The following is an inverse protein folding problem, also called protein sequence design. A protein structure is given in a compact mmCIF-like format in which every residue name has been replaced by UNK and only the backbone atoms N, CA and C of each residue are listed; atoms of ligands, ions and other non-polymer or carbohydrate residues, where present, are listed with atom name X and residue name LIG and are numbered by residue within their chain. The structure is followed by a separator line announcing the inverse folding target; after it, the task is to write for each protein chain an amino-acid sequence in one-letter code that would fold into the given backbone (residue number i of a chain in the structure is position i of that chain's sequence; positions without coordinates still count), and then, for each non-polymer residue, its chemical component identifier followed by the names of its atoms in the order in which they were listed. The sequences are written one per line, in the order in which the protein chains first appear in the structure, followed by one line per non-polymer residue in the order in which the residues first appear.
data_IF_234608644284
#
_entry.id   IF_234608644284
#
_cell.length_a   1.000
_cell.length_b   1.000
_cell.length_c   1.000
_cell.angle_alpha   90.00
_cell.angle_beta   90.00
_cell.angle_gamma   90.00
#
_symmetry.space_group_name_H-M   'P 1'
#
loop_
_entity.id
_entity.type
_entity.pdbx_description
1 polymer ?
#
# COMPACT_ATOMS: atom_id res chain seq x y z
N UNK A 1 -17.12 -21.98 2.25
CA UNK A 1 -17.12 -20.53 2.81
C UNK A 1 -15.84 -19.56 1.69
N UNK A 2 -16.72 -18.28 1.93
CA UNK A 2 -16.01 -17.50 0.88
C UNK A 2 -14.57 -17.03 1.39
N UNK A 3 -13.63 -16.97 0.68
CA UNK A 3 -12.64 -16.86 1.02
C UNK A 3 -12.32 -14.60 1.41
N UNK A 4 -11.64 -14.70 2.60
CA UNK A 4 -12.03 -12.99 3.43
C UNK A 4 -10.56 -12.73 3.42
N UNK A 5 -9.82 -11.90 2.82
CA UNK A 5 -8.77 -11.31 2.68
C UNK A 5 -9.24 -9.67 3.21
N UNK A 6 -8.41 -9.45 4.57
CA UNK A 6 -7.86 -8.25 4.30
C UNK A 6 -7.12 -7.26 4.02
N UNK A 7 -6.35 -6.31 3.71
CA UNK A 7 -5.24 -5.65 3.20
C UNK A 7 -5.40 -4.39 4.47
N UNK A 8 -4.16 -4.00 5.47
CA UNK A 8 -3.86 -3.14 6.15
C UNK A 8 -3.05 -2.27 5.44
N UNK A 9 -3.07 -0.74 5.83
CA UNK A 9 -2.35 -0.12 5.12
C UNK A 9 -2.08 1.49 5.75
N UNK A 10 -0.99 1.08 6.94
CA UNK A 10 -0.61 2.35 8.10
C UNK A 10 -0.37 3.54 6.88
N UNK A 11 -1.45 4.73 7.43
CA UNK A 11 -1.74 6.22 7.25
C UNK A 11 -0.47 6.88 7.28
N UNK A 12 0.21 7.46 6.06
CA UNK A 12 1.61 8.07 6.41
C UNK A 12 2.16 7.86 7.37
N UNK A 13 2.73 6.82 6.98
CA UNK A 13 3.38 5.51 8.22
C UNK A 13 4.70 6.36 8.53
N UNK A 14 5.66 6.87 7.98
CA UNK A 14 7.07 7.53 8.58
C UNK A 14 6.27 8.71 9.10
N UNK A 15 5.81 9.71 8.69
CA UNK A 15 5.17 10.87 9.15
C UNK A 15 4.07 10.64 10.45
N UNK A 16 3.51 9.49 10.02
CA UNK A 16 2.38 9.53 11.70
C UNK A 16 3.15 9.25 12.84
N UNK A 17 4.47 8.41 12.47
CA UNK A 17 5.22 7.71 13.61
C UNK A 17 6.14 8.64 14.23
N UNK A 18 7.06 10.17 13.17
CA UNK A 18 7.30 10.86 13.87
C UNK A 18 7.03 11.61 14.60
N UNK A 19 5.39 11.88 14.39
CA UNK A 19 4.47 12.94 14.80
C UNK A 19 4.20 12.41 16.19
N UNK A 20 4.05 11.20 16.52
CA UNK A 20 4.07 10.58 18.13
C UNK A 20 4.95 11.22 18.90
N UNK A 21 6.13 11.56 18.24
CA UNK A 21 7.76 11.75 19.18
C UNK A 21 7.89 13.41 18.61
N UNK A 22 7.01 13.88 17.94
CA UNK A 22 6.85 15.36 17.80
C UNK A 22 5.44 16.04 18.07
N UNK A 23 5.00 16.17 19.39
CA UNK A 23 3.49 16.36 19.08
C UNK A 23 3.03 18.10 18.76
N UNK A 24 4.16 18.69 19.19
CA UNK A 24 4.28 20.06 18.95
C UNK A 24 4.07 20.68 17.45
N UNK A 25 4.29 19.78 16.26
CA UNK A 25 4.27 19.68 15.07
C UNK A 25 2.36 19.22 14.77
N UNK A 26 2.04 18.60 15.15
CA UNK A 26 0.79 18.08 15.03
C UNK A 26 -0.39 19.37 14.08
N UNK A 27 -1.15 18.97 13.03
CA UNK A 27 -1.91 20.08 12.88
C UNK A 27 -0.96 20.59 12.07
N UNK A 28 0.66 20.73 11.58
CA UNK A 28 1.11 21.57 10.67
C UNK A 28 1.92 20.75 9.44
N UNK A 29 2.05 21.56 8.64
CA UNK A 29 2.93 20.23 7.07
C UNK A 29 4.15 19.50 7.54
N UNK A 30 4.09 18.57 7.52
CA UNK A 30 5.16 17.72 7.92
C UNK A 30 5.26 16.38 6.94
N UNK A 31 6.55 16.49 6.17
CA UNK A 31 7.46 15.44 5.43
C UNK A 31 8.52 14.63 6.13
N UNK A 32 8.94 13.21 6.18
CA UNK A 32 9.86 12.65 6.11
C UNK A 32 10.78 12.74 4.66
N UNK A 33 12.25 12.97 5.09
CA UNK A 33 12.65 13.09 4.02
C UNK A 33 14.40 13.40 4.22
N UNK A 34 14.92 12.97 3.59
CA UNK A 34 16.52 13.33 3.32
C UNK A 34 16.68 15.00 3.59
N UNK A 35 17.92 15.30 3.91
CA UNK A 35 18.46 16.61 4.06
C UNK A 35 18.39 17.59 3.26
N UNK A 36 17.56 18.36 3.55
CA UNK A 36 16.57 19.73 2.69
C UNK A 36 18.36 20.22 2.09
N UNK A 37 19.27 20.41 2.63
CA UNK A 37 20.61 20.89 2.12
C UNK A 37 21.47 20.40 1.10
N UNK A 38 21.13 19.10 1.23
CA UNK A 38 21.40 18.10 0.30
C UNK A 38 20.70 18.40 -1.11
N UNK A 39 21.22 18.84 -1.72
CA UNK A 39 20.33 19.18 -3.25
C UNK A 39 19.28 17.55 -3.91
N UNK A 40 19.70 16.69 -3.11
CA UNK A 40 19.15 15.13 -3.51
C UNK A 40 18.18 14.79 -2.87
N UNK A 41 17.79 15.18 -1.79
CA UNK A 41 16.62 14.34 -0.95
C UNK A 41 15.56 15.09 -1.86
N UNK A 42 14.52 13.62 -1.49
CA UNK A 42 12.78 13.63 -1.84
C UNK A 42 12.31 13.20 -0.77
N UNK A 43 11.00 13.52 -0.75
CA UNK A 43 9.47 13.06 0.08
C UNK A 43 9.87 11.63 0.24
N UNK A 44 9.96 10.86 1.55
CA UNK A 44 9.56 9.59 1.78
C UNK A 44 7.70 9.04 2.03
N UNK A 45 7.30 10.61 2.94
CA UNK A 45 6.20 10.33 3.17
C UNK A 45 5.84 11.44 3.56
N UNK A 46 4.84 12.11 3.61
CA UNK A 46 4.39 13.66 3.86
C UNK A 46 3.07 12.84 4.80
N UNK A 47 2.66 13.74 5.82
CA UNK A 47 1.47 13.52 6.36
C UNK A 47 0.27 14.62 5.45
N UNK A 48 -0.83 13.79 5.84
CA UNK A 48 -2.79 14.84 5.32
C UNK A 48 -2.21 16.57 5.24
N UNK A 49 -1.96 17.11 5.95
CA UNK A 49 -1.62 18.30 5.96
C UNK A 49 -0.97 18.87 4.97
N UNK A 50 0.43 18.48 5.08
CA UNK A 50 1.17 18.29 3.84
C UNK A 50 0.97 18.15 2.17
N UNK A 51 0.25 17.07 2.02
CA UNK A 51 -0.59 16.10 1.24
C UNK A 51 -1.36 17.18 1.02
N UNK A 52 -2.42 17.92 1.59
CA UNK A 52 -3.27 18.81 1.01
C UNK A 52 -2.83 20.43 0.04
N UNK A 53 -1.46 20.47 0.23
CA UNK A 53 -0.95 21.39 -0.57
C UNK A 53 -0.37 20.84 -1.94
N UNK A 54 -0.34 19.60 -1.78
CA UNK A 54 0.01 18.99 -3.29
C UNK A 54 1.39 18.33 -3.24
N UNK A 55 1.84 18.14 -2.12
CA UNK A 55 3.22 17.51 -1.71
C UNK A 55 2.87 15.68 -1.50
N UNK A 56 3.84 15.50 -2.67
CA UNK A 56 4.05 14.22 -3.17
C UNK A 56 5.01 12.81 -2.72
N UNK A 57 4.94 11.67 -2.37
CA UNK A 57 6.32 10.62 -2.48
C UNK A 57 6.71 10.98 -3.36
N UNK A 58 8.04 10.52 -3.56
CA UNK A 58 9.49 10.81 -4.73
C UNK A 58 9.48 12.31 -5.25
N UNK A 59 8.44 13.05 -4.29
CA UNK A 59 9.35 14.28 -5.07
C UNK A 59 10.42 15.05 -4.21
N UNK A 60 11.24 15.84 -4.86
CA UNK A 60 11.96 16.48 -4.47
C UNK A 60 11.67 17.55 -3.25
N UNK A 61 12.82 17.69 -2.36
CA UNK A 61 12.65 18.41 -0.83
C UNK A 61 12.19 19.80 -1.57
N UNK A 62 13.17 20.56 -2.27
CA UNK A 62 12.66 21.81 -3.00
C UNK A 62 11.24 22.16 -3.63
N UNK A 63 10.70 20.95 -4.65
CA UNK A 63 9.64 21.34 -4.92
C UNK A 63 8.60 21.39 -3.79
N UNK A 64 8.93 19.99 -2.75
CA UNK A 64 7.95 19.84 -1.81
C UNK A 64 8.06 21.41 -1.06
N UNK A 65 9.04 22.78 -0.78
CA UNK A 65 9.04 23.58 -0.08
C UNK A 65 8.16 24.62 -0.70
N UNK A 66 8.05 24.59 -2.17
CA UNK A 66 7.74 25.65 -3.50
C UNK A 66 6.04 25.12 -2.99
N UNK A 67 5.67 24.21 -2.73
CA UNK A 67 3.84 24.08 -2.86
C UNK A 67 3.34 23.92 -1.57
N UNK A 68 4.65 23.99 -0.60
CA UNK A 68 3.98 23.92 0.99
C UNK A 68 5.29 24.80 1.75
N UNK A 69 5.46 26.29 1.71
CA UNK A 69 6.38 27.25 1.83
C UNK A 69 6.75 26.91 3.90
N UNK A 70 5.38 26.32 4.49
CA UNK A 70 5.65 26.31 5.95
C UNK A 70 5.61 24.58 6.06
N UNK A 71 6.39 23.79 5.29
CA UNK A 71 6.42 22.09 5.43
C UNK A 71 7.72 22.37 5.92
N UNK A 72 7.63 21.26 7.17
CA UNK A 72 9.00 21.29 8.24
C UNK A 72 9.45 19.53 7.75
N UNK A 73 10.55 19.35 7.54
CA UNK A 73 11.31 17.82 7.13
C UNK A 73 11.62 17.15 8.61
N UNK A 74 11.41 16.28 8.62
CA UNK A 74 12.40 15.22 9.65
C UNK A 74 13.05 14.49 8.87
N UNK A 75 14.26 13.80 9.11
CA UNK A 75 15.62 12.63 9.19
C UNK A 75 14.38 11.60 9.19
N UNK A 76 14.49 10.36 8.02
CA UNK A 76 14.02 9.13 8.40
C UNK A 76 14.53 8.54 9.54
N UNK A 77 14.09 7.94 10.80
CA UNK A 77 14.09 7.08 11.48
C UNK A 77 13.96 5.50 11.54
N UNK A 78 15.14 4.59 10.01
CA UNK A 78 14.74 3.64 9.77
C UNK A 78 14.23 2.98 11.37
N UNK A 79 15.23 2.35 11.99
CA UNK A 79 15.06 1.67 13.01
C UNK A 79 13.71 1.62 14.01
N UNK A 80 13.07 2.87 14.35
CA UNK A 80 11.91 3.23 14.46
C UNK A 80 10.64 2.99 13.94
N UNK A 81 10.96 3.01 12.20
CA UNK A 81 10.00 2.66 11.68
C UNK A 81 9.43 0.81 11.36
N UNK A 82 10.87 0.35 11.53
CA UNK A 82 10.96 -1.17 11.83
C UNK A 82 10.42 -1.72 13.24
N UNK A 83 10.30 -0.79 13.98
CA UNK A 83 10.02 -0.93 15.49
C UNK A 83 8.32 -1.21 15.29
N UNK A 84 7.97 -0.24 14.90
CA UNK A 84 6.53 -0.25 14.79
C UNK A 84 5.66 -0.97 13.74
N UNK A 85 6.40 -1.52 12.49
CA UNK A 85 6.14 -2.13 11.80
C UNK A 85 5.83 -3.39 12.26
N UNK A 86 6.99 -3.83 13.13
CA UNK A 86 6.94 -5.27 13.97
C UNK A 86 5.65 -5.22 14.98
N UNK A 87 5.52 -4.04 15.55
CA UNK A 87 4.57 -3.93 16.57
C UNK A 87 3.22 -4.02 15.73
N UNK A 88 2.97 -3.89 14.54
CA UNK A 88 1.19 -3.93 13.55
C UNK A 88 1.37 -4.97 13.40
N UNK A 89 2.71 -6.11 13.03
CA UNK A 89 2.65 -7.23 13.07
C UNK A 89 2.26 -8.30 14.03
N UNK A 90 2.45 -7.91 15.00
CA UNK A 90 2.01 -8.52 16.23
C UNK A 90 0.37 -8.59 16.49
N UNK A 91 -0.27 -7.06 16.42
CA UNK A 91 -1.56 -6.74 16.22
C UNK A 91 -2.27 -7.89 15.54
N UNK A 92 -1.82 -7.90 14.28
CA UNK A 92 -2.08 -8.67 13.09
C UNK A 92 -2.67 -10.47 13.76
N UNK A 93 -1.31 -10.68 14.16
CA UNK A 93 -0.60 -12.28 14.26
C UNK A 93 -2.18 -12.79 15.43
N UNK A 94 -2.59 -11.71 16.57
CA UNK A 94 -4.10 -12.07 16.88
C UNK A 94 -5.24 -12.53 16.47
N UNK A 95 -5.13 -12.09 15.18
CA UNK A 95 -6.26 -12.54 14.01
C UNK A 95 -5.94 -13.79 12.99
N UNK A 96 -5.05 -13.80 12.74
CA UNK A 96 -4.66 -14.90 11.73
C UNK A 96 -2.63 -14.69 11.85
N UNK A 97 -2.55 -16.29 11.51
CA UNK A 97 -1.13 -16.48 10.98
C UNK A 97 -0.35 -16.24 9.43
N UNK A 98 -1.77 -16.47 8.53
CA UNK A 98 -1.85 -15.95 7.13
C UNK A 98 -1.59 -14.95 6.55
N UNK A 99 -0.49 -14.45 7.38
CA UNK A 99 0.20 -12.60 6.81
C UNK A 99 0.98 -12.65 6.01
N UNK A 100 1.11 -11.66 4.62
CA UNK A 100 2.10 -11.76 4.28
C UNK A 100 2.15 -9.81 4.12
N UNK A 101 3.24 -9.46 4.78
CA UNK A 101 3.45 -8.00 4.91
C UNK A 101 4.20 -7.54 2.82
N UNK A 102 4.21 -6.79 2.68
CA UNK A 102 3.98 -6.09 1.41
C UNK A 102 4.58 -4.18 1.59
N UNK A 103 6.06 -4.32 1.70
CA UNK A 103 6.54 -3.30 2.25
C UNK A 103 6.87 -3.32 4.12
N UNK A 104 6.94 -2.16 4.60
CA UNK A 104 7.05 -1.55 6.03
C UNK A 104 6.03 -1.60 6.96
N UNK A 105 4.84 -0.99 6.19
CA UNK A 105 3.19 -0.75 6.13
C UNK A 105 2.24 -0.69 6.31
N UNK A 106 2.49 -2.07 5.16
CA UNK A 106 1.09 -2.99 4.20
C UNK A 106 1.42 -4.62 4.69
N UNK A 107 0.28 -4.88 4.95
CA UNK A 107 0.04 -6.66 5.22
C UNK A 107 -1.21 -6.96 4.32
N UNK A 108 -1.36 -7.98 3.68
CA UNK A 108 -2.61 -9.14 3.83
C UNK A 108 -2.35 -9.97 4.69
N UNK A 109 -4.11 -10.41 5.42
CA UNK A 109 -4.35 -10.67 6.20
C UNK A 109 -5.53 -11.88 5.53
N UNK A 110 -5.05 -13.12 5.56
CA UNK A 110 -6.31 -14.13 5.30
C UNK A 110 -7.08 -14.62 6.92
N UNK A 111 -8.20 -14.34 6.94
CA UNK A 111 -9.00 -14.15 7.80
C UNK A 111 -10.35 -14.85 7.48
N UNK A 112 -10.12 -15.88 6.97
CA UNK A 112 -11.71 -16.80 6.26
C UNK A 112 -11.81 -17.94 7.42
N UNK A 113 -9.97 -18.88 7.78
CA UNK A 113 -11.00 -19.71 8.74
C UNK A 113 -10.94 -18.94 10.18
N UNK A 114 -10.55 -17.21 10.75
CA UNK A 114 -10.83 -16.54 11.97
C UNK A 114 -12.30 -16.31 12.17
N UNK A 115 -13.19 -16.18 11.07
CA UNK A 115 -14.49 -15.40 11.15
C UNK A 115 -15.21 -16.33 12.47
N UNK A 116 -15.33 -17.79 12.40
CA UNK A 116 -15.97 -17.90 13.23
C UNK A 116 -15.62 -17.84 14.79
N UNK A 117 -14.45 -17.57 15.09
CA UNK A 117 -14.03 -16.45 16.16
C UNK A 117 -13.91 -15.34 16.33
N UNK A 118 -13.88 -14.83 15.71
CA UNK A 118 -13.36 -13.07 15.62
C UNK A 118 -14.61 -12.71 14.91
N UNK A 119 -15.81 -13.22 14.25
CA UNK A 119 -16.47 -12.05 13.68
C UNK A 119 -16.20 -12.11 12.09
N UNK A 120 -16.62 -11.52 11.20
CA UNK A 120 -16.91 -11.37 9.89
C UNK A 120 -15.43 -10.39 9.90
N UNK A 121 -15.26 -10.48 8.67
CA UNK A 121 -13.81 -9.54 7.87
C UNK A 121 -14.19 -8.26 8.25
N UNK A 122 -15.47 -7.73 8.32
CA UNK A 122 -15.40 -6.08 8.70
C UNK A 122 -15.18 -6.11 9.78
N UNK A 123 -15.74 -6.47 10.99
CA UNK A 123 -15.92 -6.41 12.03
C UNK A 123 -14.04 -7.07 12.18
N UNK A 124 -13.20 -7.94 12.00
CA UNK A 124 -11.47 -7.65 12.51
C UNK A 124 -11.22 -6.79 11.96
N UNK A 125 -11.71 -5.69 10.64
CA UNK A 125 -11.08 -4.60 10.47
C UNK A 125 -11.11 -3.92 11.66
N UNK A 126 -12.57 -3.28 11.62
CA UNK A 126 -12.93 -2.57 12.52
C UNK A 126 -11.89 -2.94 14.16
N UNK A 127 -11.91 -4.08 14.69
CA UNK A 127 -10.80 -4.47 15.92
C UNK A 127 -9.38 -4.01 16.02
N UNK A 128 -8.93 -4.32 14.49
CA UNK A 128 -7.60 -3.92 14.00
C UNK A 128 -7.24 -2.17 14.15
N UNK A 129 -7.90 -1.36 13.15
CA UNK A 129 -8.29 -0.16 13.12
C UNK A 129 -8.26 0.06 14.67
N UNK A 130 -9.01 0.23 15.56
CA UNK A 130 -9.01 0.54 16.72
C UNK A 130 -8.15 0.27 17.40
N UNK A 131 -7.08 -1.35 17.59
CA UNK A 131 -5.89 -1.64 18.69
C UNK A 131 -4.97 -0.65 17.60
N UNK A 132 -4.68 -0.60 16.08
CA UNK A 132 -3.40 -0.26 16.15
C UNK A 132 -3.81 1.75 16.40
N UNK A 133 -4.72 2.37 16.95
CA UNK A 133 -4.87 3.68 17.05
C UNK A 133 -4.62 3.55 18.75
N UNK A 134 -5.34 2.63 19.53
CA UNK A 134 -5.05 3.00 20.58
C UNK A 134 -3.71 2.21 20.97
N UNK A 135 -3.27 1.15 20.64
CA UNK A 135 -1.98 0.72 21.26
C UNK A 135 -0.62 1.45 20.91
N UNK A 136 -0.32 1.74 19.39
CA UNK A 136 0.35 2.28 18.33
C UNK A 136 0.05 3.96 18.04
N UNK A 137 -0.75 4.30 18.16
CA UNK A 137 -1.31 5.98 18.01
C UNK A 137 -1.19 6.30 16.49
N UNK A 138 -1.53 5.23 15.38
CA UNK A 138 -1.44 5.48 14.31
C UNK A 138 -2.49 4.71 13.45
N UNK A 139 -3.13 5.30 12.38
CA UNK A 139 -4.04 4.81 11.94
C UNK A 139 -3.75 4.15 10.78
N UNK A 140 -4.76 2.98 10.20
CA UNK A 140 -4.63 2.47 9.11
C UNK A 140 -5.85 2.97 8.03
N UNK A 141 -5.95 2.23 6.84
CA UNK A 141 -6.84 1.92 5.79
C UNK A 141 -7.03 0.91 5.81
N UNK A 142 -7.74 -0.04 5.71
CA UNK A 142 -7.99 -1.36 5.76
C UNK A 142 -9.27 -1.96 4.75
N UNK A 143 -8.90 -3.03 3.57
CA UNK A 143 -9.63 -3.48 2.65
C UNK A 143 -10.47 -4.62 2.86
N UNK A 144 -11.41 -4.90 2.74
CA UNK A 144 -11.69 -6.26 3.23
C UNK A 144 -12.42 -6.48 2.06
N UNK A 145 -11.60 -7.97 1.20
CA UNK A 145 -12.54 -8.17 0.18
C UNK A 145 -11.97 -9.68 -0.05
N UNK A 146 -12.61 -10.63 -1.16
CA UNK A 146 -12.85 -12.08 -1.40
C UNK A 146 -10.99 -12.49 -1.84
N UNK A 147 -10.53 -11.37 -2.48
CA UNK A 147 -9.11 -11.89 -3.05
C UNK A 147 -7.88 -10.52 -2.61
N UNK A 148 -6.72 -10.58 -2.63
CA UNK A 148 -5.92 -9.74 -2.79
C UNK A 148 -5.25 -8.49 -3.44
N UNK A 149 -6.35 -8.33 -4.71
CA UNK A 149 -6.41 -7.33 -5.16
C UNK A 149 -7.32 -6.63 -4.99
N UNK A 150 -7.92 -6.82 -4.86
CA UNK A 150 -9.50 -5.62 -4.08
C UNK A 150 -9.26 -6.00 -2.42
N UNK A 151 -8.73 -6.32 -2.09
CA UNK A 151 -8.21 -5.76 -0.83
C UNK A 151 -7.63 -4.79 -0.61
N UNK A 152 -6.28 -4.76 -1.34
CA UNK A 152 -5.74 -3.34 -1.91
C UNK A 152 -6.29 -2.48 -2.29
N UNK A 153 -6.92 -2.66 -3.24
CA UNK A 153 -7.28 -1.55 -4.04
C UNK A 153 -8.76 -0.54 -3.17
N UNK A 154 -8.94 -2.10 -2.00
CA UNK A 154 -10.30 -1.10 -0.90
C UNK A 154 -9.29 -0.47 0.42
N UNK A 155 -8.24 -0.62 0.34
CA UNK A 155 -7.60 -0.22 1.52
C UNK A 155 -7.11 1.45 0.86
N UNK A 156 -6.88 1.64 -0.10
CA UNK A 156 -6.76 2.47 -1.14
C UNK A 156 -7.85 3.88 -1.79
N UNK A 157 -9.03 3.32 -1.46
CA UNK A 157 -10.04 3.59 -2.33
C UNK A 157 -10.86 5.22 -1.41
N UNK A 158 -10.66 4.47 0.21
CA UNK A 158 -10.82 5.67 1.03
C UNK A 158 -9.86 5.89 2.20
N UNK A 159 -8.67 6.81 1.84
CA UNK A 159 -7.84 7.07 2.60
C UNK A 159 -7.65 8.53 3.36
N UNK A 160 -7.62 8.90 4.43
CA UNK A 160 -7.23 8.41 5.76
C UNK A 160 -7.91 7.01 6.36
N UNK A 161 -7.46 6.33 7.58
CA UNK A 161 -8.45 6.10 8.46
C UNK A 161 -9.74 5.35 8.17
N UNK A 162 -10.21 4.49 6.96
CA UNK A 162 -11.41 4.11 6.40
C UNK A 162 -11.26 2.59 6.39
N UNK A 163 -12.52 2.03 6.65
CA UNK A 163 -12.54 0.33 5.87
C UNK A 163 -13.63 0.40 4.75
N UNK A 164 -12.94 -0.13 4.33
CA UNK A 164 -13.91 -0.11 2.41
C UNK A 164 -13.54 -1.96 2.48
N UNK A 165 -15.35 -2.15 2.08
CA UNK A 165 -15.71 -3.60 1.47
C UNK A 165 -15.60 -3.72 0.06
N UNK A 166 -15.38 -4.96 -0.51
CA UNK A 166 -15.17 -5.03 -1.56
C UNK A 166 -15.49 -6.36 -2.29
N UNK A 167 -16.84 -6.70 -1.77
CA UNK A 167 -17.13 -8.45 -2.21
C UNK A 167 -17.42 -8.13 -3.42
N UNK A 168 -17.63 -9.69 -3.50
CA UNK A 168 -17.98 -10.34 -4.29
C UNK A 168 -19.20 -10.17 -5.55
N UNK A 169 -19.70 -9.96 -5.23
CA UNK A 169 -21.77 -9.20 -5.46
C UNK A 169 -21.32 -7.24 -5.60
N UNK A 170 -20.21 -6.66 -5.34
CA UNK A 170 -20.49 -5.50 -5.28
C UNK A 170 -19.02 -4.93 -6.08
N UNK A 171 -17.80 -5.63 -5.73
CA UNK A 171 -16.36 -5.45 -6.54
C UNK A 171 -16.85 -4.38 -8.00
N UNK A 172 -17.35 -5.14 -8.92
CA UNK A 172 -17.49 -4.36 -10.39
C UNK A 172 -18.57 -3.06 -10.34
N UNK A 173 -19.49 -2.60 -9.45
CA UNK A 173 -20.08 -1.48 -9.18
C UNK A 173 -19.22 -0.43 -8.40
N UNK A 174 -18.03 -0.93 -7.56
CA UNK A 174 -17.05 0.12 -6.91
C UNK A 174 -15.76 0.30 -7.20
N UNK A 175 -15.07 -1.00 -8.11
CA UNK A 175 -14.02 -1.07 -8.76
C UNK A 175 -13.81 -0.93 -10.55
N UNK A 176 -15.17 -0.77 -11.01
CA UNK A 176 -15.13 -0.90 -12.50
C UNK A 176 -14.74 0.60 -12.95
N UNK A 177 -15.42 1.41 -11.96
CA UNK A 177 -15.56 3.41 -12.08
C UNK A 177 -14.09 3.64 -12.05
N UNK A 178 -13.41 3.03 -11.22
CA UNK A 178 -12.09 3.51 -10.87
C UNK A 178 -11.18 3.51 -11.74
N UNK A 179 -10.15 4.72 -12.23
CA UNK A 179 -9.19 4.69 -12.78
C UNK A 179 -8.38 3.77 -13.07
N UNK A 180 -7.64 2.92 -14.32
CA UNK A 180 -7.32 1.63 -14.57
C UNK A 180 -5.55 1.73 -13.98
N UNK A 181 -4.89 3.39 -13.44
CA UNK A 181 -4.24 3.13 -12.54
C UNK A 181 -4.03 2.75 -11.44
N UNK A 182 -5.28 2.42 -10.82
CA UNK A 182 -5.47 2.38 -9.25
C UNK A 182 -5.47 0.48 -8.83
N UNK A 183 -5.30 0.05 -10.34
CA UNK A 183 -5.36 -1.13 -10.22
C UNK A 183 -4.13 -2.01 -9.70
N UNK A 184 -3.52 -2.73 -8.62
CA UNK A 184 -2.22 -3.26 -8.15
C UNK A 184 -1.48 -3.73 -9.86
N UNK A 185 -0.52 -3.66 -9.71
CA UNK A 185 1.03 -4.06 -11.24
C UNK A 185 0.67 -2.91 -12.57
N UNK A 186 -0.38 -1.69 -12.07
CA UNK A 186 -0.52 -0.78 -13.21
C UNK A 186 0.15 0.25 -12.72
N UNK A 187 1.48 0.65 -13.43
CA UNK A 187 2.63 1.48 -13.12
C UNK A 187 2.39 2.72 -13.94
N UNK A 188 2.90 3.81 -13.93
CA UNK A 188 3.37 4.75 -15.03
C UNK A 188 3.31 4.10 -16.88
N UNK A 189 4.49 3.37 -17.00
CA UNK A 189 4.30 3.05 -18.36
C UNK A 189 3.24 2.19 -18.85
N UNK A 190 2.88 0.93 -17.91
CA UNK A 190 1.49 0.23 -18.29
C UNK A 190 0.37 0.90 -18.54
N UNK A 191 -0.02 1.42 -17.35
CA UNK A 191 -0.81 3.03 -17.60
C UNK A 191 -1.26 3.90 -18.70
N UNK A 192 0.03 4.19 -19.24
CA UNK A 192 0.25 4.83 -21.14
C UNK A 192 -0.18 4.31 -22.10
N UNK A 193 0.42 2.76 -22.20
CA UNK A 193 0.13 1.89 -22.87
C UNK A 193 -1.52 1.46 -22.65
N UNK A 194 -2.37 0.94 -21.59
CA UNK A 194 -3.68 0.82 -21.60
C UNK A 194 -4.64 2.45 -22.23
N UNK A 195 -4.59 3.47 -21.80
CA UNK A 195 -4.40 4.92 -22.20
C UNK A 195 -4.34 4.83 -24.00
N UNK A 196 -3.40 4.48 -24.36
CA UNK A 196 -3.33 4.60 -25.99
C UNK A 196 -4.13 3.78 -26.58
N UNK A 197 -4.81 2.62 -25.81
CA UNK A 197 -5.72 1.76 -26.20
C UNK A 197 -7.50 1.94 -26.17
N UNK A 198 -7.37 3.16 -25.46
CA UNK A 198 -8.95 3.41 -25.03
C UNK A 198 -9.30 3.06 -23.90
N UNK A 199 -8.30 2.38 -22.77
CA UNK A 199 -8.74 1.79 -21.72
C UNK A 199 -8.30 2.81 -20.77
N UNK A 200 -9.58 3.42 -19.98
CA UNK A 200 -9.47 4.22 -18.86
C UNK A 200 -9.52 3.93 -17.19
N UNK A 201 -10.58 2.88 -17.46
CA UNK A 201 -11.25 2.66 -16.15
C UNK A 201 -10.44 0.99 -15.94
N UNK A 202 -10.87 0.47 -14.66
CA UNK A 202 -11.06 -0.79 -14.32
C UNK A 202 -11.87 -1.69 -15.16
N UNK A 203 -13.20 -0.71 -15.29
CA UNK A 203 -14.35 -1.78 -15.70
C UNK A 203 -13.82 -1.51 -17.63
N UNK A 204 -13.23 -0.83 -18.09
CA UNK A 204 -13.27 -0.62 -19.69
C UNK A 204 -11.68 -2.47 -19.87
N UNK A 205 -11.11 -2.30 -18.68
CA UNK A 205 -10.17 -3.31 -18.85
C UNK A 205 -10.64 -4.12 -18.95
N UNK A 206 -11.66 -4.90 -18.07
CA UNK A 206 -12.32 -6.12 -17.91
C UNK A 206 -13.28 -6.08 -19.37
N UNK A 207 -13.31 -5.86 -19.80
CA UNK A 207 -14.08 -5.60 -21.35
C UNK A 207 -13.65 -5.75 -21.98
N UNK A 208 -12.23 -5.92 -22.18
CA UNK A 208 -10.84 -5.54 -23.41
C UNK A 208 -11.29 -6.77 -23.86
N UNK A 209 -10.25 -6.98 -25.03
CA UNK A 209 -10.33 -8.36 -25.45
C UNK A 209 -8.94 -8.77 -25.14
N UNK A 210 -8.48 -9.98 -24.26
CA UNK A 210 -7.40 -10.64 -23.44
C UNK A 210 -6.08 -10.75 -24.65
N UNK A 211 -6.80 -11.20 -25.40
CA UNK A 211 -5.72 -11.44 -26.85
C UNK A 211 -5.39 -9.93 -27.41
N UNK A 212 -5.86 -8.79 -27.41
CA UNK A 212 -5.09 -7.88 -27.29
C UNK A 212 -4.09 -7.01 -26.38
N UNK A 213 -4.70 -7.25 -25.21
CA UNK A 213 -3.91 -7.17 -24.19
C UNK A 213 -2.78 -7.58 -24.45
N UNK A 214 -2.63 -9.12 -24.80
CA UNK A 214 -1.63 -10.13 -24.68
C UNK A 214 -0.69 -9.52 -25.40
N UNK A 215 -0.65 -9.23 -26.57
CA UNK A 215 0.02 -8.37 -27.64
C UNK A 215 0.72 -7.44 -27.36
N UNK A 216 0.07 -6.74 -26.12
CA UNK A 216 0.39 -5.09 -26.44
C UNK A 216 1.29 -4.94 -25.20
N UNK A 217 1.06 -6.44 -24.14
CA UNK A 217 1.62 -5.93 -22.63
C UNK A 217 2.01 -7.37 -22.33
N UNK A 218 2.08 -8.57 -23.12
CA UNK A 218 2.64 -10.02 -22.93
C UNK A 218 2.11 -10.58 -21.96
N UNK A 219 2.93 -11.45 -21.13
CA UNK A 219 2.12 -12.08 -19.82
C UNK A 219 0.96 -11.03 -18.78
N UNK A 220 1.76 -9.85 -18.54
CA UNK A 220 0.75 -8.79 -17.69
C UNK A 220 -0.63 -8.50 -18.56
N UNK A 221 -0.77 -8.31 -19.65
CA UNK A 221 -1.76 -7.87 -20.39
C UNK A 221 -3.32 -9.39 -19.57
N UNK A 222 -2.61 -10.46 -19.70
CA UNK A 222 -3.95 -11.51 -19.44
C UNK A 222 -3.82 -11.49 -17.84
N UNK A 223 -2.64 -11.54 -16.97
CA UNK A 223 -2.78 -10.99 -15.34
C UNK A 223 -3.62 -10.20 -15.42
N UNK A 224 -3.45 -8.60 -15.85
CA UNK A 224 -4.18 -7.75 -15.38
C UNK A 224 -5.86 -7.88 -15.81
N UNK A 225 -6.06 -8.14 -17.08
CA UNK A 225 -7.29 -8.74 -17.24
C UNK A 225 -7.99 -9.82 -16.31
N UNK A 226 -7.34 -10.60 -15.46
CA UNK A 226 -7.98 -11.46 -14.77
C UNK A 226 -8.50 -10.97 -13.48
N UNK A 227 -7.11 -10.08 -13.07
CA UNK A 227 -7.40 -9.13 -11.68
C UNK A 227 -8.60 -8.26 -11.99
N UNK A 228 -8.97 -7.43 -13.04
CA UNK A 228 -10.26 -6.55 -13.30
C UNK A 228 -11.57 -7.26 -13.60
N UNK A 229 -11.63 -8.62 -13.94
CA UNK A 229 -12.53 -9.61 -13.50
C UNK A 229 -12.91 -10.36 -12.28
N UNK A 230 -12.24 -10.15 -11.64
CA UNK A 230 -11.81 -10.85 -10.10
C UNK A 230 -11.18 -11.72 -9.75
N UNK A 231 -10.66 -12.13 -10.62
CA UNK A 231 -9.51 -13.56 -10.58
C UNK A 231 -8.12 -13.48 -10.06
N UNK A 232 -8.60 -13.90 -8.79
CA UNK A 232 -7.06 -13.56 -8.04
C UNK A 232 -7.20 -15.23 -6.89
N UNK A 233 -6.34 -15.95 -7.73
CA UNK A 233 -6.51 -17.41 -6.27
C UNK A 233 -5.09 -17.39 -5.46
N UNK A 234 -4.10 -16.15 -5.39
CA UNK A 234 -2.86 -15.95 -4.91
C UNK A 234 -2.76 -16.33 -3.27
N UNK A 235 -2.23 -17.23 -2.69
CA UNK A 235 -2.53 -17.16 -1.44
C UNK A 235 -1.93 -16.25 -0.39
N UNK A 236 -2.17 -16.17 0.31
CA UNK A 236 -2.00 -15.12 1.39
C UNK A 236 -0.32 -15.93 2.05
N UNK A 237 0.55 -15.45 1.63
CA UNK A 237 1.94 -16.64 2.04
C UNK A 237 2.15 -16.03 3.87
N UNK A 238 2.37 -17.05 3.81
CA UNK A 238 2.92 -17.53 5.76
C UNK A 238 3.77 -16.50 5.96
N UNK A 239 4.30 -16.07 6.79
CA UNK A 239 5.30 -15.00 6.87
C UNK A 239 6.79 -15.94 7.33
N UNK A 240 7.17 -16.92 6.34
CA UNK A 240 8.43 -17.54 6.83
C UNK A 240 8.94 -17.63 5.24
N UNK A 241 10.07 -16.67 4.59
CA UNK A 241 11.33 -16.89 4.61
C UNK A 241 11.65 -15.59 4.38
N UNK A 242 12.43 -15.21 4.95
CA UNK A 242 13.77 -14.23 4.80
C UNK A 242 14.03 -15.23 3.59
N UNK A 243 13.79 -14.71 2.06
CA UNK A 243 14.39 -14.70 0.87
C UNK A 243 15.92 -13.71 1.35
N UNK A 244 16.82 -14.47 1.78
CA UNK A 244 17.98 -14.10 1.60
C UNK A 244 18.25 -14.12 0.16
N UNK A 245 18.04 -12.98 -0.86
CA UNK A 245 18.70 -12.91 -1.95
C UNK A 245 20.72 -12.93 -2.00
N UNK A 246 20.81 -13.85 -1.53
CA UNK A 246 22.46 -14.22 -1.73
C UNK A 246 22.58 -13.65 -2.96
N UNK A 247 23.12 -11.77 -3.40
CA UNK A 247 23.57 -11.78 -4.88
C UNK A 247 25.04 -12.23 -4.60
N UNK A 248 25.56 -12.84 -5.33
CA UNK A 248 26.66 -13.25 -5.69
C UNK A 248 27.73 -11.63 -5.54
N UNK A 249 28.98 -11.21 -4.72
CA UNK A 249 29.27 -9.87 -4.86
C UNK A 249 29.71 -9.79 -6.34
N UNK A 250 29.37 -8.51 -7.06
CA UNK A 250 29.06 -7.99 -8.20
C UNK A 250 30.61 -8.20 -8.66
N UNK A 251 31.05 -8.16 -9.75
CA UNK A 251 32.81 -7.92 -10.17
C UNK A 251 32.92 -6.75 -9.58
N UNK A 252 32.50 -5.65 -9.18
CA UNK A 252 32.93 -4.39 -9.18
C UNK A 252 33.05 -4.35 -7.82
N UNK A 253 32.73 -5.25 -6.75
CA UNK A 253 33.15 -5.33 -5.25
C UNK A 253 34.10 -6.08 -5.28
N UNK A 254 34.93 -6.91 -5.97
CA UNK A 254 35.73 -7.92 -5.97
C UNK A 254 37.33 -6.74 -6.64
N UNK A 255 37.01 -5.56 -6.95
CA UNK A 255 38.32 -4.87 -7.65
C UNK A 255 38.95 -3.79 -6.62
N UNK A 256 38.25 -3.53 -5.10
CA UNK A 256 38.68 -2.36 -3.79
C UNK A 256 39.61 -3.07 -3.04
N UNK A 257 40.46 -4.75 -3.64
CA UNK A 257 41.58 -4.91 -2.30
C UNK A 257 42.82 -5.13 -3.45
N UNK A 258 43.28 -3.94 -3.61
CA UNK A 258 44.96 -4.03 -4.27
C UNK A 258 45.67 -2.51 -3.50
#
# INVERSE_FOLDING_TARGET
MNRTILHSDCNCFYASVELLHHPELRGKPVAVGGDPEARHGIVLTADYTAKRYGVKTGMALWQAKQVCPDITFLPPRMDLYLRFSRMAQEIYADYTDKREPYGIDESWLDVTDSATLKGDGFHIAQEISSRMKKELGITVSVGVSFNKIFAKLGSDYKKPDAITTMYEDEFQRKAWCLPVSDLLYVGNATNKKLYSMGIRTIGDLAKSDETLLVRKLGKMGSILWAFANGYDESPVKLENTSCLLYTSPSPRDLSTSR
#
